data_IF_648244397518
#
_entry.id   IF_648244397518
#
_cell.length_a   1.000
_cell.length_b   1.000
_cell.length_c   1.000
_cell.angle_alpha   90.00
_cell.angle_beta   90.00
_cell.angle_gamma   90.00
#
_symmetry.space_group_name_H-M   'P 1'
#
loop_
_entity.id
_entity.type
_entity.pdbx_description
1 polymer ?
#
# COMPACT_ATOMS: atom_id res chain seq x y z
N UNK A 1 -26.92 -25.99 24.91
CA UNK A 1 -25.36 -25.40 24.59
C UNK A 1 -25.77 -24.21 23.64
N UNK A 2 -25.28 -22.90 23.66
CA UNK A 2 -25.79 -22.44 22.67
C UNK A 2 -24.49 -22.74 21.99
N UNK A 3 -24.93 -22.43 20.37
CA UNK A 3 -23.86 -22.04 19.16
C UNK A 3 -23.18 -21.48 19.39
N UNK A 4 -21.72 -21.37 19.15
CA UNK A 4 -20.79 -20.52 18.78
C UNK A 4 -21.14 -20.10 17.40
N UNK A 5 -21.01 -18.74 17.47
CA UNK A 5 -21.67 -17.72 16.51
C UNK A 5 -20.30 -17.60 16.13
N UNK A 6 -18.96 -18.54 15.66
CA UNK A 6 -17.51 -18.37 15.30
C UNK A 6 -17.20 -19.15 13.90
N UNK A 7 -16.85 -18.48 12.97
CA UNK A 7 -16.60 -19.32 11.96
C UNK A 7 -14.85 -18.19 11.49
N UNK A 8 -14.13 -19.63 11.34
CA UNK A 8 -12.31 -19.36 10.34
C UNK A 8 -12.69 -20.17 9.45
N UNK A 9 -12.33 -19.97 8.29
CA UNK A 9 -12.08 -20.85 7.23
C UNK A 9 -10.60 -20.62 7.24
N UNK A 10 -9.62 -21.55 6.67
CA UNK A 10 -8.18 -21.70 5.99
C UNK A 10 -8.62 -20.60 4.80
N UNK A 11 -7.87 -19.87 5.16
CA UNK A 11 -7.56 -18.70 3.54
C UNK A 11 -6.65 -19.10 2.88
N UNK A 12 -7.18 -19.77 1.83
CA UNK A 12 -5.36 -20.15 1.00
C UNK A 12 -5.03 -19.29 -0.04
N UNK A 13 -5.01 -17.44 0.40
CA UNK A 13 -4.12 -16.46 0.39
C UNK A 13 -2.90 -16.46 1.31
N UNK A 14 -1.70 -16.47 1.27
CA UNK A 14 -0.59 -15.86 2.44
C UNK A 14 -1.26 -14.77 2.48
N UNK A 15 -0.66 -14.46 3.94
CA UNK A 15 -0.62 -13.18 4.73
C UNK A 15 0.41 -12.59 4.37
N UNK A 16 0.39 -11.25 3.74
CA UNK A 16 1.70 -10.49 3.89
C UNK A 16 1.99 -10.11 4.93
N UNK A 17 3.16 -10.37 5.50
CA UNK A 17 3.79 -10.00 7.03
C UNK A 17 4.55 -8.83 7.01
N UNK A 18 4.76 -8.01 6.48
CA UNK A 18 5.41 -7.11 5.63
C UNK A 18 4.50 -5.79 6.42
N UNK A 19 4.88 -4.96 7.22
CA UNK A 19 3.96 -3.30 7.29
C UNK A 19 4.15 -2.95 6.28
N UNK A 20 2.92 -1.88 6.06
CA UNK A 20 2.64 -1.08 5.13
C UNK A 20 3.56 -0.29 4.43
N UNK A 21 4.24 0.23 5.43
CA UNK A 21 5.66 0.65 4.59
C UNK A 21 6.84 -0.31 3.86
N UNK A 22 7.21 -1.02 4.44
CA UNK A 22 8.23 -2.20 4.34
C UNK A 22 7.84 -2.88 2.77
N UNK A 23 6.05 -2.87 2.55
CA UNK A 23 5.42 -3.59 1.34
C UNK A 23 5.65 -2.04 0.87
N UNK A 24 5.05 -1.23 0.90
CA UNK A 24 5.27 -0.02 0.18
C UNK A 24 6.19 0.40 -0.74
N UNK A 25 7.51 0.30 -0.16
CA UNK A 25 8.74 0.89 -0.22
C UNK A 25 9.48 -0.50 -1.41
N UNK A 26 9.03 -1.77 -1.06
CA UNK A 26 9.02 -3.03 -2.00
C UNK A 26 8.30 -2.66 -3.75
N UNK A 27 7.23 -2.05 -3.34
CA UNK A 27 6.39 -2.24 -4.47
C UNK A 27 6.83 -0.97 -5.11
N UNK A 28 7.42 -0.07 -4.65
CA UNK A 28 7.62 1.38 -4.80
C UNK A 28 8.54 1.99 -5.88
N UNK A 29 10.06 0.28 -5.45
CA UNK A 29 10.99 0.22 -5.73
C UNK A 29 11.03 -0.43 -7.03
N UNK A 30 10.15 -2.11 -7.66
CA UNK A 30 9.90 -2.69 -8.56
C UNK A 30 9.31 -1.66 -9.18
N UNK A 31 8.13 -0.91 -9.07
CA UNK A 31 7.09 -0.70 -9.78
C UNK A 31 7.79 1.30 -10.47
N UNK A 32 8.78 1.72 -10.28
CA UNK A 32 9.05 3.26 -9.77
C UNK A 32 8.31 3.94 -11.01
N UNK A 33 8.76 2.91 -12.02
CA UNK A 33 8.12 4.04 -13.29
C UNK A 33 7.12 4.14 -13.77
N UNK A 34 6.28 3.24 -13.25
CA UNK A 34 4.63 2.92 -13.60
C UNK A 34 4.15 4.01 -12.64
N UNK A 35 2.53 4.74 -13.23
CA UNK A 35 1.56 5.18 -12.38
C UNK A 35 0.85 4.82 -11.13
N UNK A 36 1.19 5.97 -10.35
CA UNK A 36 0.60 5.10 -8.70
C UNK A 36 -0.46 5.71 -8.53
N UNK A 37 -0.46 7.15 -8.98
CA UNK A 37 -1.61 8.35 -8.40
C UNK A 37 -1.73 9.08 -9.43
N UNK A 38 -3.07 9.09 -9.92
CA UNK A 38 -3.90 9.64 -10.86
C UNK A 38 -5.05 10.53 -10.88
N UNK A 39 -4.80 11.85 -10.16
CA UNK A 39 -6.38 12.98 -9.68
C UNK A 39 -6.33 13.80 -10.29
N UNK A 40 -7.51 13.59 -11.55
CA UNK A 40 -7.48 14.73 -12.83
C UNK A 40 -7.70 15.95 -12.29
N UNK A 41 -8.71 16.28 -10.93
CA UNK A 41 -9.03 16.99 -11.07
C UNK A 41 -7.96 18.47 -10.27
N UNK A 42 -7.00 18.16 -9.70
CA UNK A 42 -5.55 18.25 -9.33
C UNK A 42 -4.42 18.60 -10.34
N UNK A 43 -4.50 18.41 -11.32
CA UNK A 43 -3.42 17.75 -12.34
C UNK A 43 -2.53 17.24 -11.90
N UNK A 44 -2.72 16.15 -11.17
CA UNK A 44 -1.87 15.28 -10.57
C UNK A 44 -1.58 13.67 -11.38
N UNK A 45 -0.43 13.35 -11.56
CA UNK A 45 -0.21 12.08 -12.57
C UNK A 45 1.63 11.55 -11.16
N UNK A 46 1.00 10.73 -10.84
CA UNK A 46 2.53 10.65 -10.09
C UNK A 46 2.96 9.21 -10.64
N UNK A 47 4.10 8.79 -10.65
CA UNK A 47 4.85 7.26 -10.87
C UNK A 47 4.92 6.71 -9.33
N UNK A 48 4.95 5.84 -8.94
CA UNK A 48 5.30 4.51 -7.59
C UNK A 48 6.50 5.47 -7.16
N UNK A 49 7.48 6.27 -7.99
CA UNK A 49 9.23 6.59 -7.50
C UNK A 49 8.22 8.04 -7.13
N UNK A 50 7.93 9.02 -7.99
CA UNK A 50 7.70 10.13 -7.62
C UNK A 50 6.30 9.81 -6.02
N UNK A 51 5.58 9.04 -6.06
CA UNK A 51 4.67 8.78 -4.91
C UNK A 51 5.51 8.55 -3.44
N UNK A 52 6.94 7.74 -3.49
CA UNK A 52 7.62 7.31 -2.69
C UNK A 52 8.13 8.81 -2.34
N UNK A 53 8.72 9.56 -3.21
CA UNK A 53 9.34 11.06 -2.59
C UNK A 53 8.62 11.49 -1.57
N UNK A 54 7.49 12.17 -2.23
CA UNK A 54 6.35 12.79 -1.37
C UNK A 54 6.10 12.27 -0.01
N UNK A 55 5.93 10.68 -0.01
CA UNK A 55 5.45 10.51 1.18
C UNK A 55 6.59 10.13 1.91
N UNK A 56 8.14 10.21 1.49
CA UNK A 56 8.78 10.69 2.70
C UNK A 56 9.25 12.12 2.96
N UNK A 57 8.89 12.75 2.00
CA UNK A 57 9.22 14.38 2.20
C UNK A 57 8.10 14.60 3.60
N UNK A 58 6.72 13.96 3.65
CA UNK A 58 5.38 14.41 4.60
C UNK A 58 6.05 13.60 5.96
N UNK A 59 6.49 12.64 5.59
CA UNK A 59 6.65 11.70 6.88
C UNK A 59 8.30 12.93 7.85
N UNK A 60 9.03 13.36 6.90
CA UNK A 60 10.25 13.97 7.34
C UNK A 60 9.77 15.08 8.14
N UNK A 61 8.43 15.94 7.83
CA UNK A 61 8.09 17.16 8.26
C UNK A 61 6.80 16.84 9.45
N UNK A 62 6.79 15.52 10.01
CA UNK A 62 5.73 15.56 11.05
C UNK A 62 6.50 15.20 12.10
#
# INVERSE_FOLDING_TARGET
>A
MPQLSYVHGASDTPFIGDTIGVYFDRVAERFAGRDALIVRHQQIRWTYGELKERVDAFAAGL
#
